data_IF_578393876702
#
_entry.id   IF_578393876702
#
_cell.length_a   1.000
_cell.length_b   1.000
_cell.length_c   1.000
_cell.angle_alpha   90.00
_cell.angle_beta   90.00
_cell.angle_gamma   90.00
#
_symmetry.space_group_name_H-M   'P 1'
#
loop_
_entity.id
_entity.type
_entity.pdbx_description
1 polymer ?
#
# COMPACT_ATOMS: atom_id res chain seq x y z
N UNK A 1 3.59 5.23 9.27
CA UNK A 1 4.33 6.92 8.08
C UNK A 1 4.02 7.73 9.63
N UNK A 2 4.57 8.91 9.55
CA UNK A 2 4.93 9.46 10.84
C UNK A 2 3.42 10.67 10.48
N UNK A 3 2.09 10.75 11.70
CA UNK A 3 1.56 11.70 11.43
C UNK A 3 1.39 12.74 10.36
N UNK A 4 2.65 13.52 10.64
CA UNK A 4 2.74 14.49 9.33
C UNK A 4 2.71 14.47 8.06
N UNK A 5 3.12 13.57 7.92
CA UNK A 5 4.03 12.96 6.56
C UNK A 5 2.19 12.07 6.00
N UNK A 6 1.10 12.32 6.56
CA UNK A 6 0.04 11.41 5.73
C UNK A 6 -0.61 12.63 5.37
N UNK A 7 -1.18 12.06 4.02
CA UNK A 7 -1.75 12.90 3.10
C UNK A 7 -0.84 13.62 2.20
N UNK A 8 0.24 13.83 2.51
CA UNK A 8 1.12 14.41 1.56
C UNK A 8 1.72 13.55 0.16
N UNK A 9 2.34 13.94 -0.70
CA UNK A 9 3.01 13.08 -1.67
C UNK A 9 4.16 12.16 -1.08
N UNK A 10 4.60 12.08 -0.33
CA UNK A 10 5.24 11.08 0.65
C UNK A 10 4.34 9.70 0.88
N UNK A 11 2.83 9.66 0.92
CA UNK A 11 1.82 9.27 1.31
C UNK A 11 1.43 7.72 -0.41
N UNK A 12 2.18 8.71 -1.09
CA UNK A 12 2.42 8.20 -2.84
C UNK A 12 3.44 7.61 -2.67
N UNK A 13 4.39 8.29 -2.60
CA UNK A 13 5.84 7.26 -2.57
C UNK A 13 5.60 5.83 -1.63
N UNK A 14 5.17 6.12 -0.49
CA UNK A 14 5.46 5.22 0.73
C UNK A 14 4.11 3.73 -0.06
N UNK A 15 2.87 4.20 -0.83
CA UNK A 15 2.17 3.03 -0.51
C UNK A 15 2.58 2.83 -2.67
N UNK A 16 3.24 3.03 -3.67
CA UNK A 16 3.51 3.34 -4.85
C UNK A 16 4.59 2.96 -4.93
N UNK A 17 5.48 3.07 -4.38
CA UNK A 17 7.11 2.75 -4.52
C UNK A 17 7.36 1.38 -4.65
N UNK A 18 6.69 0.23 -3.38
CA UNK A 18 6.64 -1.08 -3.89
C UNK A 18 6.07 -1.38 -5.08
N UNK A 19 5.14 -0.96 -5.78
CA UNK A 19 4.74 -1.50 -7.04
C UNK A 19 5.88 -1.41 -8.15
N UNK A 20 6.70 -0.36 -7.99
CA UNK A 20 7.68 -0.08 -9.25
C UNK A 20 8.74 -1.37 -8.85
N UNK A 21 9.13 -1.96 -7.44
CA UNK A 21 9.93 -2.69 -6.94
C UNK A 21 9.00 -4.14 -7.38
N UNK A 22 7.98 -4.17 -7.62
CA UNK A 22 7.16 -5.27 -8.37
C UNK A 22 7.64 -5.35 -9.90
N UNK A 23 7.54 -4.11 -10.74
CA UNK A 23 7.32 -3.91 -11.76
C UNK A 23 8.73 -4.15 -12.09
N UNK A 24 9.86 -3.84 -11.51
CA UNK A 24 11.57 -4.45 -12.01
C UNK A 24 11.74 -5.79 -11.90
N UNK A 25 11.36 -6.49 -11.01
CA UNK A 25 11.36 -7.87 -10.69
C UNK A 25 10.04 -8.86 -10.85
N UNK A 26 9.26 -8.74 -12.43
CA UNK A 26 8.14 -9.53 -12.20
C UNK A 26 8.40 -11.17 -11.50
N UNK A 27 9.43 -11.86 -12.46
CA UNK A 27 9.80 -13.04 -12.08
C UNK A 27 9.80 -13.42 -10.70
N UNK A 28 9.48 -12.64 -9.80
CA UNK A 28 9.47 -12.65 -7.87
C UNK A 28 8.24 -12.56 -7.51
N UNK A 29 7.15 -12.34 -8.37
CA UNK A 29 5.74 -12.26 -7.84
C UNK A 29 4.55 -13.16 -8.39
N UNK A 30 3.46 -13.10 -7.61
CA UNK A 30 2.89 -14.04 -8.66
C UNK A 30 1.66 -12.63 -9.33
N UNK A 31 0.99 -13.01 -10.22
CA UNK A 31 -0.05 -12.34 -11.48
C UNK A 31 -1.02 -11.20 -10.56
N UNK A 32 -1.01 -11.32 -8.97
CA UNK A 32 -2.19 -11.17 -8.55
C UNK A 32 -1.89 -10.59 -7.70
N UNK A 33 -2.10 -9.37 -6.99
CA UNK A 33 -1.55 -9.03 -5.55
C UNK A 33 -3.22 -8.90 -4.86
N UNK A 34 -2.97 -9.34 -3.46
CA UNK A 34 -3.72 -8.87 -2.72
C UNK A 34 -3.49 -7.85 -0.94
N UNK A 35 -3.82 -7.42 -1.06
CA UNK A 35 -3.97 -6.56 0.47
C UNK A 35 -5.19 -6.45 1.34
N UNK A 36 -4.65 -6.30 2.53
CA UNK A 36 -6.03 -5.85 3.53
C UNK A 36 -5.64 -4.69 3.95
N UNK A 37 -7.17 -3.84 4.17
CA UNK A 37 -6.81 -2.52 4.51
C UNK A 37 -7.62 -2.63 5.82
N UNK A 38 -6.88 -1.98 7.27
CA UNK A 38 -7.88 -1.72 8.16
C UNK A 38 -9.20 -1.49 8.53
N UNK A 39 -9.92 -2.37 9.09
CA UNK A 39 -11.05 -1.79 9.40
C UNK A 39 -11.43 -1.11 10.04
N UNK A 40 -12.60 -0.45 10.33
CA UNK A 40 -13.21 0.30 11.24
C UNK A 40 -13.46 0.56 12.97
N UNK A 41 -12.15 1.00 13.49
CA UNK A 41 -12.59 1.46 14.86
C UNK A 41 -13.00 2.36 15.32
N UNK A 42 -13.08 3.07 16.08
CA UNK A 42 -13.31 3.96 16.91
C UNK A 42 -11.95 4.91 16.98
N UNK A 43 -11.96 6.22 17.90
CA UNK A 43 -11.22 6.84 18.45
C UNK A 43 -10.56 6.10 20.15
N UNK A 44 -10.74 5.25 20.31
CA UNK A 44 -10.59 4.31 21.82
C UNK A 44 -10.19 3.10 21.34
N UNK A 45 -10.34 2.93 20.20
CA UNK A 45 -9.52 1.45 19.61
C UNK A 45 -10.90 -0.06 19.70
N UNK A 46 -11.98 0.59 19.97
CA UNK A 46 -13.40 -0.26 19.61
C UNK A 46 -13.90 -0.31 18.44
N UNK A 47 -13.94 -1.95 17.99
CA UNK A 47 -14.40 -2.14 17.20
C UNK A 47 -15.85 -2.64 16.99
N UNK A 48 -16.88 -2.29 16.29
CA UNK A 48 -18.13 -2.68 16.81
C UNK A 48 -18.20 -4.31 15.95
N UNK A 49 -17.59 -4.56 15.06
CA UNK A 49 -17.60 -6.12 14.17
C UNK A 49 -16.62 -7.07 14.58
N UNK A 50 -15.54 -6.34 15.76
CA UNK A 50 -14.72 -7.34 17.04
C UNK A 50 -15.67 -8.08 17.77
N UNK A 51 -16.45 -6.90 18.40
CA UNK A 51 -17.40 -6.98 19.64
C UNK A 51 -18.34 -7.91 19.01
N UNK A 52 -18.52 -8.22 18.06
CA UNK A 52 -19.85 -8.98 17.43
C UNK A 52 -19.42 -10.45 17.21
N UNK A 53 -17.95 -10.53 16.92
CA UNK A 53 -17.54 -11.60 16.29
C UNK A 53 -16.36 -11.94 17.27
N UNK A 54 -15.47 -11.70 17.13
CA UNK A 54 -14.10 -11.95 17.94
C UNK A 54 -14.15 -12.18 19.07
N UNK A 55 -15.09 -10.85 19.59
CA UNK A 55 -15.10 -10.82 21.75
C UNK A 55 -15.33 -12.10 21.77
N UNK A 56 -16.47 -12.98 20.90
CA UNK A 56 -17.28 -14.56 21.71
C UNK A 56 -16.11 -15.12 21.91
N UNK A 57 -14.70 -15.44 21.22
CA UNK A 57 -14.18 -16.38 21.29
C UNK A 57 -12.38 -15.92 22.11
N UNK A 58 -12.33 -14.49 22.40
CA UNK A 58 -11.33 -14.28 23.06
C UNK A 58 -11.35 -13.34 24.51
N UNK A 59 -12.72 -13.34 24.39
CA UNK A 59 -12.82 -12.39 25.79
C UNK A 59 -11.51 -11.13 25.82
N UNK A 60 -11.36 -10.98 24.96
CA UNK A 60 -10.17 -9.52 24.15
C UNK A 60 -11.21 -8.51 24.07
N UNK A 61 -10.95 -7.41 23.98
CA UNK A 61 -11.09 -5.91 23.14
C UNK A 61 -10.31 -6.12 22.04
N UNK A 62 -10.54 -5.33 20.40
CA UNK A 62 -9.66 -5.31 19.82
C UNK A 62 -8.62 -4.65 20.16
N UNK A 63 -8.19 -3.61 20.30
CA UNK A 63 -7.10 -3.23 20.95
C UNK A 63 -5.63 -4.17 21.55
N UNK A 64 -6.55 -4.87 22.81
CA UNK A 64 -5.91 -5.89 23.22
C UNK A 64 -5.42 -7.64 22.30
N UNK A 65 -6.40 -7.61 21.19
CA UNK A 65 -6.43 -8.79 20.48
C UNK A 65 -5.29 -8.27 19.26
N UNK A 66 -5.15 -7.17 18.97
CA UNK A 66 -4.08 -6.64 17.92
C UNK A 66 -3.02 -6.32 18.64
N UNK A 67 -2.87 -6.35 19.53
CA UNK A 67 -1.70 -6.42 20.12
C UNK A 67 -0.71 -7.61 20.50
N UNK A 68 -1.90 -8.32 21.11
CA UNK A 68 -1.41 -10.02 20.59
C UNK A 68 -1.21 -10.62 19.13
N UNK A 69 -1.74 -10.43 18.82
CA UNK A 69 -1.31 -10.26 17.34
C UNK A 69 0.03 -9.89 16.90
N UNK A 70 0.42 -8.86 17.19
CA UNK A 70 1.99 -8.50 16.89
C UNK A 70 3.13 -9.11 17.74
N UNK A 71 2.53 -10.04 18.91
CA UNK A 71 3.77 -10.61 19.69
C UNK A 71 3.76 -11.63 19.92
N UNK A 72 2.75 -12.67 18.87
CA UNK A 72 2.55 -14.14 18.40
C UNK A 72 2.25 -14.46 17.13
N UNK A 73 2.50 -15.16 16.48
CA UNK A 73 1.54 -15.50 14.94
C UNK A 73 0.61 -15.71 14.78
N UNK A 74 0.10 -14.81 14.03
CA UNK A 74 -1.37 -14.83 13.86
C UNK A 74 -2.15 -15.61 13.51
N UNK A 75 -1.58 -17.31 13.31
CA UNK A 75 -1.84 -18.45 12.98
C UNK A 75 -2.58 -18.71 14.70
N UNK A 76 -2.32 -18.29 15.49
CA UNK A 76 -3.17 -18.50 16.75
C UNK A 76 -4.41 -17.98 17.07
N UNK A 77 -4.53 -17.09 17.02
CA UNK A 77 -5.85 -16.68 16.30
C UNK A 77 -6.91 -16.63 15.47
N UNK A 78 -6.17 -17.10 14.10
CA UNK A 78 -6.73 -18.16 13.23
C UNK A 78 -7.42 -19.58 13.78
N UNK A 79 -6.66 -20.15 14.36
CA UNK A 79 -7.19 -21.18 14.93
C UNK A 79 -8.20 -21.45 15.84
N UNK A 80 -8.43 -20.30 16.58
CA UNK A 80 -9.54 -20.12 17.21
C UNK A 80 -10.72 -19.45 16.88
N UNK A 81 -10.60 -18.68 15.94
CA UNK A 81 -11.85 -17.88 15.04
C UNK A 81 -12.93 -19.41 14.49
N UNK A 82 -14.09 -18.95 14.24
CA UNK A 82 -14.86 -20.35 13.97
C UNK A 82 -15.19 -20.57 12.33
N UNK A 83 -14.73 -22.22 12.59
CA UNK A 83 -14.87 -22.66 11.27
C UNK A 83 -15.69 -22.91 10.11
N UNK A 84 -17.31 -22.68 11.08
CA UNK A 84 -18.87 -22.81 10.26
C UNK A 84 -18.86 -21.17 9.88
N UNK A 85 -19.84 -21.33 8.83
CA UNK A 85 -20.00 -19.74 8.96
C UNK A 85 -21.04 -19.23 9.72
N UNK A 86 -20.66 -17.73 10.00
CA UNK A 86 -21.82 -16.91 10.54
C UNK A 86 -23.14 -16.38 9.45
N UNK A 87 -23.82 -16.00 10.03
CA UNK A 87 -24.91 -15.03 9.26
C UNK A 87 -24.39 -13.83 9.95
N UNK A 88 -24.73 -13.57 8.54
CA UNK A 88 -24.31 -11.83 8.70
C UNK A 88 -25.53 -10.98 9.05
N UNK A 89 -27.14 -11.46 8.57
CA UNK A 89 -28.47 -10.71 9.21
C UNK A 89 -28.63 -11.01 10.53
N UNK A 90 -27.84 -12.16 11.35
CA UNK A 90 -28.05 -12.20 13.30
C UNK A 90 -26.95 -11.33 14.02
N UNK A 91 -26.11 -10.77 13.60
CA UNK A 91 -24.90 -9.71 13.91
C UNK A 91 -25.68 -8.30 14.63
N UNK A 92 -25.50 -7.54 15.49
CA UNK A 92 -25.90 -6.16 15.17
C UNK A 92 -25.75 -5.37 14.25
N UNK A 93 -26.96 -4.61 14.03
CA UNK A 93 -26.57 -3.36 12.92
C UNK A 93 -25.28 -3.00 13.16
N UNK A 94 -24.72 -2.12 13.98
CA UNK A 94 -23.42 -1.71 14.05
C UNK A 94 -22.24 -2.87 13.64
N UNK A 95 -22.37 -4.13 13.75
CA UNK A 95 -21.56 -4.74 13.11
C UNK A 95 -21.54 -4.78 11.62
N UNK A 96 -22.69 -4.80 11.30
CA UNK A 96 -23.49 -5.35 9.35
C UNK A 96 -22.60 -3.73 9.04
N UNK A 97 -22.86 -2.99 9.42
CA UNK A 97 -22.30 -1.17 9.41
C UNK A 97 -20.88 -1.40 8.71
N UNK A 98 -20.38 -1.83 9.85
CA UNK A 98 -18.82 -1.75 9.79
C UNK A 98 -17.87 -2.52 8.91
N UNK A 99 -19.06 -3.98 8.47
CA UNK A 99 -18.33 -4.69 7.34
C UNK A 99 -17.59 -3.94 6.48
N UNK A 100 -17.07 -4.34 5.73
CA UNK A 100 -16.05 -3.22 4.61
C UNK A 100 -15.50 -1.71 4.63
N UNK A 101 -15.82 -1.14 5.98
CA UNK A 101 -15.65 0.02 6.07
C UNK A 101 -14.25 0.21 6.39
N UNK A 102 -13.52 1.42 6.02
CA UNK A 102 -12.21 1.49 6.27
C UNK A 102 -11.63 2.42 7.53
N UNK A 103 -10.91 2.10 8.15
CA UNK A 103 -10.46 2.91 9.08
C UNK A 103 -9.82 4.34 8.92
N UNK A 104 -10.49 5.96 9.55
CA UNK A 104 -9.99 7.22 8.92
C UNK A 104 -8.59 7.11 8.56
N UNK A 105 -7.37 6.50 9.42
CA UNK A 105 -6.12 6.39 8.90
C UNK A 105 -5.79 5.81 8.30
N UNK A 106 -6.20 4.74 7.59
CA UNK A 106 -5.70 3.86 6.48
C UNK A 106 -6.78 4.65 4.90
N UNK A 107 -7.58 5.32 4.73
CA UNK A 107 -8.74 6.13 3.98
C UNK A 107 -7.56 6.62 3.04
N UNK A 108 -6.56 7.46 3.44
CA UNK A 108 -5.42 7.83 2.22
C UNK A 108 -4.95 6.85 1.23
N UNK A 109 -4.54 5.63 2.40
CA UNK A 109 -3.75 4.49 1.42
C UNK A 109 -4.89 3.32 0.71
N UNK A 110 -6.41 3.39 1.11
CA UNK A 110 -7.16 2.69 -0.04
C UNK A 110 -7.18 3.46 -0.87
N UNK A 111 -7.11 4.86 -1.06
CA UNK A 111 -7.85 5.65 -1.92
C UNK A 111 -7.09 5.73 -3.37
N UNK A 112 -5.62 5.52 -2.72
CA UNK A 112 -4.55 5.21 -3.28
C UNK A 112 -4.28 4.33 -4.51
N UNK A 113 -4.71 2.78 -3.85
CA UNK A 113 -4.54 1.64 -4.08
C UNK A 113 -5.80 1.50 -5.19
N UNK A 114 -7.00 2.35 -4.82
CA UNK A 114 -8.07 2.28 -5.42
C UNK A 114 -7.68 2.90 -7.23
N UNK A 115 -7.08 4.37 -7.32
CA UNK A 115 -7.02 4.90 -7.91
C UNK A 115 -5.43 4.05 -8.85
N UNK A 116 -4.83 3.05 -8.26
CA UNK A 116 -3.98 1.81 -8.86
C UNK A 116 -4.45 0.78 -9.79
N UNK A 117 -5.72 0.67 -9.66
CA UNK A 117 -6.87 -0.28 -10.33
C UNK A 117 -6.39 -1.43 -9.22
N UNK A 118 -6.95 -1.32 -7.81
CA UNK A 118 -7.24 -1.98 -6.85
C UNK A 118 -8.96 -2.19 -6.94
N UNK A 119 -9.13 -3.37 -6.71
CA UNK A 119 -10.72 -3.55 -6.79
C UNK A 119 -11.40 -4.62 -5.28
N UNK A 120 -12.12 -4.12 -4.70
CA UNK A 120 -12.96 -4.59 -3.66
C UNK A 120 -13.32 -5.82 -3.82
N UNK A 121 -13.20 -7.02 -2.95
CA UNK A 121 -14.03 -8.50 -3.81
C UNK A 121 -15.05 -9.03 -2.86
N UNK A 122 -15.90 -7.72 -1.99
CA UNK A 122 -16.77 -8.44 -1.01
C UNK A 122 -16.04 -9.27 -0.17
N UNK A 123 -14.94 -9.66 0.13
CA UNK A 123 -13.80 -10.05 1.42
C UNK A 123 -13.69 -8.92 1.89
N UNK A 124 -14.10 -9.30 3.05
CA UNK A 124 -13.55 -8.74 4.28
C UNK A 124 -12.43 -9.43 5.28
N UNK A 125 -11.48 -8.86 6.13
CA UNK A 125 -10.79 -9.39 7.03
C UNK A 125 -11.55 -10.29 8.42
N UNK A 126 -11.46 -11.35 9.11
CA UNK A 126 -12.29 -12.04 9.97
C UNK A 126 -11.80 -11.22 11.01
N UNK A 127 -10.66 -10.44 11.18
CA UNK A 127 -10.59 -9.93 12.40
C UNK A 127 -11.18 -8.44 12.73
N UNK A 128 -10.91 -7.46 11.69
CA UNK A 128 -11.04 -6.23 11.73
C UNK A 128 -12.93 -5.47 11.11
N UNK A 129 -13.06 -6.80 10.09
CA UNK A 129 -14.00 -6.41 8.91
C UNK A 129 -13.70 -5.34 7.79
N UNK A 130 -12.59 -5.28 7.85
CA UNK A 130 -11.71 -4.14 6.84
C UNK A 130 -11.54 -5.01 5.02
N UNK A 131 -11.99 -3.85 4.59
CA UNK A 131 -12.05 -4.27 2.93
C UNK A 131 -10.56 -5.26 2.74
N UNK A 132 -10.81 -6.64 1.88
CA UNK A 132 -9.61 -7.05 1.21
C UNK A 132 -9.96 -6.27 -0.57
N UNK A 133 -8.49 -6.17 -0.53
CA UNK A 133 -7.70 -5.29 -1.82
C UNK A 133 -7.56 -6.35 -3.07
N UNK A 134 -7.72 -6.66 -4.17
CA UNK A 134 -6.82 -7.12 -5.26
C UNK A 134 -6.98 -6.43 -6.59
N UNK A 135 -5.68 -6.50 -6.91
CA UNK A 135 -5.86 -6.39 -8.66
C UNK A 135 -4.66 -8.00 -9.27
N UNK A 136 -4.65 -7.20 -10.57
CA UNK A 136 -3.54 -8.37 -11.57
C UNK A 136 -2.53 -7.49 -11.38
N UNK A 137 -1.51 -7.61 -11.37
CA UNK A 137 -0.04 -7.13 -11.45
C UNK A 137 -0.10 -6.20 -12.68
N UNK A 138 -0.45 -6.55 -13.53
CA UNK A 138 -0.07 -5.95 -15.05
C UNK A 138 -1.82 -5.18 -15.28
N UNK A 139 -2.30 -4.88 -14.34
CA UNK A 139 -3.49 -3.66 -14.40
C UNK A 139 -3.33 -2.56 -13.14
N UNK A 140 -2.24 -3.09 -12.46
CA UNK A 140 -1.81 -1.67 -11.48
C UNK A 140 -1.00 -0.92 -12.52
N UNK A 141 -1.89 0.53 -11.99
CA UNK A 141 -1.49 1.59 -12.92
C UNK A 141 0.15 2.25 -12.84
N UNK A 142 1.29 2.35 -11.51
CA UNK A 142 1.94 2.31 -11.46
C UNK A 142 3.02 1.26 -12.11
N UNK A 143 2.56 -0.11 -12.08
CA UNK A 143 3.27 -1.34 -13.09
C UNK A 143 3.26 -0.95 -14.52
N UNK A 144 1.92 -0.50 -15.17
CA UNK A 144 1.34 -1.05 -16.60
C UNK A 144 2.23 0.77 -16.84
N UNK A 145 1.95 1.61 -16.72
CA UNK A 145 2.84 2.79 -17.17
C UNK A 145 4.14 3.36 -16.49
N UNK A 146 4.95 2.24 -16.14
CA UNK A 146 6.30 3.01 -15.67
C UNK A 146 7.34 2.61 -16.67
N UNK A 147 8.31 3.22 -16.64
CA UNK A 147 9.66 3.29 -18.11
C UNK A 147 10.63 3.08 -17.41
N UNK A 148 11.71 2.43 -17.77
CA UNK A 148 12.47 2.16 -18.04
C UNK A 148 13.34 3.11 -18.58
N UNK A 149 14.16 3.98 -17.90
CA UNK A 149 14.86 5.01 -18.81
C UNK A 149 16.76 5.20 -18.17
N UNK A 150 17.49 5.66 -19.32
CA UNK A 150 18.90 6.02 -18.33
C UNK A 150 18.74 7.38 -17.96
N UNK A 151 19.93 7.30 -16.90
CA UNK A 151 19.94 8.57 -16.40
C UNK A 151 21.43 9.24 -17.12
N UNK A 152 20.81 10.55 -17.21
CA UNK A 152 21.85 11.85 -17.60
C UNK A 152 22.45 12.18 -16.01
N UNK A 153 23.63 12.57 -15.78
CA UNK A 153 23.76 13.48 -14.48
C UNK A 153 23.86 14.79 -15.17
N UNK A 154 23.18 15.63 -14.79
CA UNK A 154 23.30 16.77 -14.67
C UNK A 154 22.12 18.20 -14.11
N UNK A 155 21.93 19.28 -14.06
CA UNK A 155 20.60 20.44 -13.35
C UNK A 155 19.98 19.91 -13.77
N UNK A 156 19.02 19.55 -12.34
CA UNK A 156 17.69 19.70 -12.92
C UNK A 156 16.99 20.92 -13.12
N UNK A 157 15.95 21.26 -13.70
CA UNK A 157 14.92 22.33 -14.14
C UNK A 157 14.39 22.29 -12.60
N UNK A 158 13.90 23.59 -11.91
CA UNK A 158 13.62 23.73 -10.56
C UNK A 158 11.98 24.32 -10.83
N UNK A 159 10.81 23.83 -10.61
CA UNK A 159 9.59 24.40 -10.48
C UNK A 159 9.19 24.79 -12.37
N UNK A 160 9.53 23.59 -12.62
CA UNK A 160 8.90 23.34 -14.12
C UNK A 160 9.54 21.39 -14.65
N UNK A 161 7.85 20.93 -13.85
CA UNK A 161 7.93 19.61 -14.68
C UNK A 161 6.93 18.93 -13.65
N UNK A 162 6.37 17.52 -13.98
CA UNK A 162 5.04 16.86 -13.02
C UNK A 162 6.15 16.09 -12.14
N UNK A 163 5.35 15.65 -10.75
CA UNK A 163 5.97 14.36 -9.71
C UNK A 163 6.06 13.36 -10.35
N UNK A 164 7.14 12.82 -9.74
CA UNK A 164 7.49 11.66 -10.93
C UNK A 164 7.84 10.89 -9.60
N UNK A 165 7.62 9.42 -9.43
CA UNK A 165 8.17 8.37 -8.37
C UNK A 165 8.76 7.48 -9.34
N UNK A 166 10.45 7.76 -8.61
CA UNK A 166 11.58 6.95 -9.46
C UNK A 166 12.16 6.39 -8.84
N UNK A 167 12.76 5.02 -9.02
CA UNK A 167 13.24 4.33 -8.37
C UNK A 167 14.58 3.85 -9.07
N UNK A 168 15.63 2.90 -8.54
CA UNK A 168 16.58 2.11 -9.21
C UNK A 168 16.05 0.70 -9.36
N UNK A 169 16.72 -0.24 -10.07
CA UNK A 169 16.32 -2.06 -9.81
C UNK A 169 17.07 -2.66 -9.07
N UNK A 170 17.57 -1.92 -7.99
CA UNK A 170 18.50 -3.33 -7.05
C UNK A 170 17.19 -4.05 -6.34
N UNK A 171 17.83 -5.27 -6.12
CA UNK A 171 17.28 -6.00 -5.39
C UNK A 171 17.54 -5.95 -3.75
N UNK A 172 19.15 -5.36 -3.74
CA UNK A 172 18.81 -5.68 -2.31
C UNK A 172 19.19 -4.23 -1.20
N UNK A 173 19.18 -2.66 -2.71
CA UNK A 173 19.13 -2.27 -2.23
C UNK A 173 18.51 -1.00 -2.78
N UNK A 174 17.27 -1.21 -3.07
CA UNK A 174 15.99 -0.61 -3.18
C UNK A 174 15.79 0.67 -3.17
N UNK A 175 16.09 1.69 -3.54
CA UNK A 175 15.76 2.70 -3.26
C UNK A 175 14.72 3.57 -4.17
N UNK A 176 13.91 4.29 -3.93
CA UNK A 176 12.56 4.93 -4.37
C UNK A 176 12.69 6.39 -4.39
N UNK A 177 12.20 7.22 -4.90
CA UNK A 177 12.70 9.25 -4.37
C UNK A 177 11.19 9.58 -5.21
N UNK A 178 10.68 10.70 -4.70
CA UNK A 178 9.86 11.60 -5.58
C UNK A 178 10.32 12.80 -5.72
N UNK A 179 10.41 12.90 -7.46
CA UNK A 179 11.01 13.66 -7.91
C UNK A 179 9.90 14.57 -8.68
N UNK A 180 10.59 16.18 -8.84
CA UNK A 180 9.72 17.16 -10.06
C UNK A 180 10.85 16.93 -11.19
N UNK A 181 10.51 16.43 -12.27
CA UNK A 181 11.43 16.44 -13.36
C UNK A 181 10.25 17.01 -14.82
N UNK A 182 11.46 17.34 -15.78
CA UNK A 182 11.13 18.04 -16.66
C UNK A 182 11.36 16.75 -17.84
N UNK A 183 10.31 15.84 -17.88
CA UNK A 183 10.69 14.23 -18.74
C UNK A 183 9.79 14.40 -19.59
N UNK A 184 10.23 13.80 -21.31
CA UNK A 184 10.14 13.84 -22.36
C UNK A 184 10.06 12.23 -22.54
N UNK A 185 9.21 11.62 -22.70
CA UNK A 185 9.11 10.00 -23.29
C UNK A 185 10.43 10.02 -24.14
N UNK A 186 10.90 9.30 -24.25
CA UNK A 186 12.41 8.64 -25.31
C UNK A 186 13.30 8.91 -25.06
N UNK A 187 13.50 10.28 -23.90
CA UNK A 187 14.97 10.72 -23.29
C UNK A 187 15.47 10.72 -22.06
N UNK A 188 16.76 10.18 -21.94
CA UNK A 188 17.14 9.89 -20.79
C UNK A 188 16.70 10.63 -19.65
N UNK A 189 16.34 10.65 -18.45
CA UNK A 189 15.94 11.62 -17.18
C UNK A 189 17.33 12.34 -16.78
N UNK A 190 17.01 13.46 -16.44
CA UNK A 190 18.36 14.58 -16.03
C UNK A 190 18.35 14.52 -14.34
N UNK A 191 19.22 14.09 -13.87
CA UNK A 191 19.21 13.98 -12.34
C UNK A 191 20.22 14.85 -12.13
N UNK A 192 19.99 15.14 -10.89
CA UNK A 192 21.41 15.96 -10.24
C UNK A 192 22.21 15.06 -9.18
N UNK A 193 23.14 15.35 -8.75
CA UNK A 193 24.00 14.31 -7.86
C UNK A 193 23.50 14.17 -6.58
N UNK A 194 22.42 15.16 -5.92
CA UNK A 194 21.64 14.37 -5.24
C UNK A 194 20.53 13.35 -5.11
N UNK A 195 20.00 13.37 -6.21
CA UNK A 195 19.00 12.65 -6.75
C UNK A 195 19.79 11.28 -6.80
N UNK A 196 20.84 11.45 -7.58
CA UNK A 196 21.75 10.27 -8.05
C UNK A 196 21.96 9.39 -6.34
N UNK A 197 22.48 10.39 -6.13
CA UNK A 197 23.07 9.81 -4.63
C UNK A 197 21.71 9.31 -4.34
N UNK A 198 20.50 9.52 -3.72
CA UNK A 198 19.31 9.31 -2.94
C UNK A 198 19.06 8.06 -3.62
N UNK A 199 19.22 7.44 -4.88
CA UNK A 199 19.19 6.48 -5.53
C UNK A 199 19.93 5.42 -5.60
N UNK A 200 21.02 5.44 -5.50
CA UNK A 200 22.32 5.34 -5.41
C UNK A 200 23.04 4.92 -7.20
N UNK A 201 22.83 5.62 -8.38
CA UNK A 201 22.81 5.45 -9.51
C UNK A 201 23.74 6.45 -9.81
N UNK A 202 24.64 5.99 -10.73
CA UNK A 202 25.23 6.54 -11.77
C UNK A 202 24.91 7.37 -13.49
N UNK A 203 25.74 7.85 -13.93
CA UNK A 203 25.72 8.27 -15.49
C UNK A 203 25.60 7.45 -16.07
N UNK A 204 24.71 7.37 -16.98
CA UNK A 204 24.04 5.90 -17.71
C UNK A 204 23.45 4.70 -17.31
N UNK A 205 23.18 4.44 -15.84
CA UNK A 205 22.29 3.45 -15.04
C UNK A 205 20.69 4.00 -15.46
N UNK A 206 20.09 3.11 -15.42
CA UNK A 206 18.68 2.88 -15.42
C UNK A 206 17.83 2.81 -14.37
N UNK A 207 17.18 3.91 -14.21
CA UNK A 207 15.89 4.01 -13.22
C UNK A 207 14.67 3.61 -13.88
N UNK A 208 13.38 3.35 -13.47
CA UNK A 208 12.39 3.12 -13.41
C UNK A 208 11.07 4.30 -12.95
N UNK A 209 10.72 4.86 -13.25
CA UNK A 209 9.46 6.14 -13.25
C UNK A 209 8.61 6.15 -13.60
N UNK A 210 7.47 6.53 -12.98
CA UNK A 210 6.15 6.65 -13.47
C UNK A 210 5.77 7.98 -12.65
N UNK A 211 4.30 8.70 -13.64
CA UNK A 211 3.82 9.55 -12.83
C UNK A 211 2.87 9.99 -11.59
N UNK A 212 3.29 10.65 -11.02
CA UNK A 212 2.03 10.84 -10.12
C UNK A 212 0.93 11.01 -10.14
#
# INVERSE_FOLDING_TARGET
>A
MQPALVGSPWSELNSRGRLLFVASHPERFADSVVTEIVGYSDENGDSPFWDAIGRNFFDLNYAAAERLCGLKSRTFLAELMPHYPIYVPLLPDEAQEAMGQVHPRAQITFDILMREGFETDHYIDIFDGGPTLHARVSGIRSIAQSRVVPVKIGEMAKGVGRQYLVSNASLQDYRAVLLELDYAPGKPVTLDLAAAEALGVGEGASVRLVAV
#
